data_IF_455899949690
#
_entry.id   IF_455899949690
#
_cell.length_a   1.000
_cell.length_b   1.000
_cell.length_c   1.000
_cell.angle_alpha   90.00
_cell.angle_beta   90.00
_cell.angle_gamma   90.00
#
_symmetry.space_group_name_H-M   'P 1'
#
loop_
_entity.id
_entity.type
_entity.pdbx_description
1 polymer ?
#
# COMPACT_ATOMS: atom_id res chain seq x y z
N UNK A 1 5.10 -16.36 1.56
CA UNK A 1 5.17 -14.49 0.83
C UNK A 1 6.49 -14.53 1.20
N UNK A 2 6.82 -13.69 0.10
CA UNK A 2 8.15 -13.02 0.48
C UNK A 2 8.67 -11.49 0.72
N UNK A 3 8.35 -11.16 2.09
CA UNK A 3 8.49 -9.84 2.71
C UNK A 3 10.02 -9.56 3.37
N UNK A 4 10.41 -8.09 2.47
CA UNK A 4 11.78 -7.77 3.03
C UNK A 4 11.88 -7.06 4.64
N UNK A 5 10.57 -7.23 5.54
CA UNK A 5 10.58 -6.70 6.46
C UNK A 5 9.64 -7.83 7.29
N UNK A 6 9.86 -8.69 8.26
CA UNK A 6 8.79 -9.36 9.05
C UNK A 6 8.97 -9.64 10.25
N UNK A 7 7.57 -9.91 11.29
CA UNK A 7 7.28 -10.16 12.63
C UNK A 7 7.76 -12.10 12.66
N UNK A 8 8.69 -12.29 13.61
CA UNK A 8 8.13 -13.59 14.09
C UNK A 8 6.23 -13.82 14.37
N UNK A 9 5.85 -14.79 14.03
CA UNK A 9 4.05 -15.06 13.89
C UNK A 9 4.48 -16.38 14.86
N UNK A 10 3.33 -16.03 16.26
CA UNK A 10 2.96 -17.60 16.92
C UNK A 10 1.42 -16.84 17.16
N UNK A 11 0.11 -17.62 16.48
CA UNK A 11 -0.63 -16.91 16.54
C UNK A 11 -1.40 -17.27 18.38
N UNK A 12 -0.48 -18.23 19.42
CA UNK A 12 -0.89 -18.70 20.34
C UNK A 12 -0.29 -17.20 21.48
N UNK A 13 0.65 -16.53 20.84
CA UNK A 13 1.10 -15.72 21.58
C UNK A 13 0.45 -14.39 21.29
N UNK A 14 -0.26 -13.22 22.02
CA UNK A 14 -1.43 -12.21 21.87
C UNK A 14 -0.42 -10.83 21.85
N UNK A 15 0.76 -10.67 21.52
CA UNK A 15 1.46 -9.30 21.33
C UNK A 15 2.26 -9.85 20.18
N UNK A 16 2.67 -11.22 19.78
CA UNK A 16 3.06 -11.30 18.24
C UNK A 16 1.87 -11.32 17.22
N UNK A 17 0.60 -11.85 17.78
CA UNK A 17 -0.85 -11.65 16.91
C UNK A 17 -0.81 -10.27 17.16
N UNK A 18 -0.68 -9.24 17.50
CA UNK A 18 -0.81 -7.35 17.59
C UNK A 18 0.42 -7.02 16.63
N UNK A 19 1.41 -7.61 16.92
CA UNK A 19 2.56 -6.96 16.05
C UNK A 19 2.80 -7.20 14.88
N UNK A 20 1.96 -8.97 14.49
CA UNK A 20 1.94 -9.27 12.71
C UNK A 20 0.72 -8.53 12.72
N UNK A 21 -0.54 -8.21 13.32
CA UNK A 21 -1.41 -7.09 12.79
C UNK A 21 -1.05 -5.80 12.37
N UNK A 22 -0.67 -5.29 13.31
CA UNK A 22 0.16 -3.94 13.17
C UNK A 22 0.91 -3.75 11.90
N UNK A 23 1.76 -4.72 11.81
CA UNK A 23 2.58 -4.54 10.65
C UNK A 23 2.16 -4.90 9.32
N UNK A 24 1.69 -6.29 9.24
CA UNK A 24 0.70 -6.65 7.75
C UNK A 24 -0.54 -5.34 7.40
N UNK A 25 -0.94 -4.59 8.47
CA UNK A 25 -1.92 -3.46 7.88
C UNK A 25 -1.49 -2.60 7.58
N UNK A 26 0.45 -2.25 8.01
CA UNK A 26 0.58 -1.02 6.91
C UNK A 26 1.63 -1.83 5.84
N UNK A 27 1.57 -2.93 5.75
CA UNK A 27 2.23 -2.75 4.27
C UNK A 27 1.16 -2.71 3.31
N UNK A 28 2.55 -2.63 1.93
CA UNK A 28 2.09 -1.97 0.98
C UNK A 28 2.68 -3.01 0.07
N UNK A 29 1.32 -3.19 -1.43
CA UNK A 29 1.82 -4.18 -2.34
C UNK A 29 3.05 -3.83 -3.05
N UNK A 30 3.03 -2.46 -3.45
CA UNK A 30 3.76 -1.89 -3.65
C UNK A 30 4.23 -0.31 -3.64
N UNK A 31 5.71 -0.13 -3.31
CA UNK A 31 6.16 1.54 -3.36
C UNK A 31 6.91 2.01 -4.90
N UNK A 32 6.64 2.88 -5.14
CA UNK A 32 7.46 3.43 -6.52
C UNK A 32 8.40 4.50 -5.51
N UNK A 33 9.64 4.65 -5.62
CA UNK A 33 10.58 5.32 -5.18
C UNK A 33 11.43 6.28 -5.86
N UNK A 34 11.89 7.10 -5.52
CA UNK A 34 12.99 8.25 -6.69
C UNK A 34 13.72 7.47 -6.70
N UNK A 35 15.24 8.38 -7.54
CA UNK A 35 15.85 8.13 -7.51
C UNK A 35 17.15 8.15 -6.31
N UNK A 36 16.56 9.26 -5.28
CA UNK A 36 17.04 9.15 -4.45
C UNK A 36 16.52 8.11 -2.79
N UNK A 37 15.78 7.83 -3.40
CA UNK A 37 15.24 6.62 -2.56
C UNK A 37 13.78 7.18 -1.76
N UNK A 38 13.24 8.17 -2.15
CA UNK A 38 12.41 8.76 -1.77
C UNK A 38 11.10 8.28 -1.81
N UNK A 39 9.89 8.06 -1.01
CA UNK A 39 8.76 7.79 -1.94
C UNK A 39 7.84 7.97 -2.69
N UNK A 40 7.28 8.03 -3.90
CA UNK A 40 6.70 8.92 -4.69
C UNK A 40 5.24 8.41 -5.12
N UNK A 41 4.84 7.16 -4.75
CA UNK A 41 3.74 6.72 -4.81
C UNK A 41 3.27 5.24 -4.39
N UNK A 42 2.04 4.70 -3.69
CA UNK A 42 1.83 3.28 -3.04
C UNK A 42 0.58 3.21 -4.25
N UNK A 43 0.82 1.84 -4.83
CA UNK A 43 0.05 1.28 -5.55
C UNK A 43 -0.01 -0.28 -4.70
N UNK A 44 -1.59 -0.27 -4.41
CA UNK A 44 -2.11 -1.37 -3.99
C UNK A 44 -2.90 -2.40 -4.91
N UNK A 45 -2.62 -3.56 -5.39
CA UNK A 45 -3.31 -4.24 -6.18
C UNK A 45 -5.10 -5.13 -5.59
N UNK A 46 -6.63 -4.66 -6.04
CA UNK A 46 -7.59 -5.56 -5.23
C UNK A 46 -7.89 -6.90 -6.19
N UNK A 47 -7.83 -7.73 -5.72
CA UNK A 47 -8.05 -9.26 -6.62
C UNK A 47 -9.27 -9.28 -5.70
N UNK A 48 -10.23 -10.30 -6.18
CA UNK A 48 -11.43 -11.05 -5.53
C UNK A 48 -11.27 -11.76 -4.12
N UNK A 49 -10.34 -11.37 -3.71
CA UNK A 49 -9.90 -11.95 -2.00
C UNK A 49 -9.90 -10.97 -0.87
N UNK A 50 -10.15 -9.68 -1.22
CA UNK A 50 -10.09 -8.23 -0.51
C UNK A 50 -11.69 -8.21 0.17
N UNK A 51 -12.37 -8.36 -0.55
CA UNK A 51 -13.80 -8.41 -0.01
C UNK A 51 -14.19 -9.26 1.46
N UNK A 52 -13.40 -10.48 1.15
CA UNK A 52 -13.08 -12.11 2.19
C UNK A 52 -13.40 -11.09 4.09
N UNK A 53 -13.28 -10.11 4.50
CA UNK A 53 -13.20 -9.74 5.64
C UNK A 53 -13.64 -8.52 6.15
N UNK A 54 -14.72 -8.53 7.63
CA UNK A 54 -14.99 -6.91 7.22
C UNK A 54 -14.20 -6.33 8.16
N UNK A 55 -12.75 -6.38 8.97
CA UNK A 55 -12.15 -5.25 8.73
C UNK A 55 -11.50 -4.93 7.95
N UNK A 56 -11.67 -5.37 6.84
CA UNK A 56 -10.53 -4.62 5.13
C UNK A 56 -10.89 -3.30 5.38
N UNK A 57 -12.10 -2.84 5.70
CA UNK A 57 -12.21 -1.51 5.51
C UNK A 57 -11.64 -0.63 6.27
N UNK A 58 -11.41 -1.01 8.00
CA UNK A 58 -10.78 -0.20 8.95
C UNK A 58 -9.34 -0.36 8.75
N UNK A 59 -8.97 -0.74 8.09
CA UNK A 59 -6.87 -1.45 7.79
C UNK A 59 -6.94 -0.51 6.93
N UNK A 60 -7.71 -0.44 5.80
CA UNK A 60 -7.86 0.55 4.30
C UNK A 60 -7.95 1.98 5.11
N UNK A 61 -8.49 2.21 5.59
CA UNK A 61 -9.22 3.57 6.87
C UNK A 61 -7.75 3.94 7.22
N UNK A 62 -7.10 3.09 8.04
CA UNK A 62 -5.90 2.93 8.75
C UNK A 62 -4.75 3.77 7.84
N UNK A 63 -4.38 3.10 6.68
CA UNK A 63 -3.32 2.81 5.42
C UNK A 63 -3.39 4.19 4.74
N UNK A 64 -4.91 4.69 4.36
CA UNK A 64 -4.86 5.93 3.56
C UNK A 64 -4.89 7.26 4.64
N UNK A 65 -5.16 7.35 5.77
CA UNK A 65 -4.69 8.32 6.70
C UNK A 65 -3.32 8.37 6.77
N UNK A 66 -2.52 7.38 6.52
CA UNK A 66 -0.76 7.47 7.27
C UNK A 66 -0.12 7.90 6.12
N UNK A 67 -0.90 7.39 4.66
CA UNK A 67 -0.31 7.70 3.58
C UNK A 67 -0.69 9.33 3.38
N UNK A 68 -1.77 9.85 3.74
CA UNK A 68 -2.32 11.49 3.78
C UNK A 68 -1.03 11.97 4.55
N UNK A 69 -1.20 11.56 5.78
CA UNK A 69 -0.38 12.18 6.76
C UNK A 69 1.37 12.10 6.32
N UNK A 70 1.48 11.52 5.47
CA UNK A 70 2.70 11.29 5.07
C UNK A 70 3.48 12.03 3.79
N UNK A 71 2.09 12.85 2.77
CA UNK A 71 2.30 13.44 2.01
C UNK A 71 2.64 12.31 0.78
N UNK A 72 2.34 11.39 0.78
CA UNK A 72 2.45 9.75 -0.02
C UNK A 72 1.29 9.30 -0.86
N UNK A 73 1.15 9.67 -1.95
CA UNK A 73 -0.41 9.36 -2.64
C UNK A 73 -0.55 7.55 -2.43
N UNK A 74 -2.06 7.34 -2.57
CA UNK A 74 -2.45 5.83 -3.20
C UNK A 74 -3.02 5.78 -4.49
N UNK A 75 -2.42 4.93 -5.03
CA UNK A 75 -3.18 4.29 -6.33
C UNK A 75 -3.96 3.13 -6.21
N UNK A 76 -4.98 2.92 -6.15
CA UNK A 76 -5.50 1.27 -5.93
C UNK A 76 -5.94 0.85 -7.29
N UNK A 77 -5.37 -0.17 -7.83
CA UNK A 77 -5.89 -0.97 -8.91
C UNK A 77 -6.96 -2.37 -8.91
N UNK A 78 -7.78 -2.16 -9.37
CA UNK A 78 -9.04 -3.53 -9.51
C UNK A 78 -8.65 -4.20 -10.58
N UNK A 79 -8.77 -6.06 -10.06
CA UNK A 79 -8.34 -6.71 -10.81
C UNK A 79 -8.58 -6.78 -12.34
N UNK A 80 -9.67 -6.01 -12.85
CA UNK A 80 -9.88 -6.25 -14.21
C UNK A 80 -9.63 -4.94 -14.80
N UNK A 81 -8.38 -4.40 -14.81
CA UNK A 81 -7.81 -3.11 -15.27
C UNK A 81 -7.19 -3.57 -16.11
N UNK A 82 -6.86 -3.41 -17.23
CA UNK A 82 -6.21 -3.74 -18.45
C UNK A 82 -4.63 -3.19 -18.05
N UNK A 83 -3.94 -3.84 -18.41
CA UNK A 83 -2.49 -3.84 -18.34
C UNK A 83 -2.35 -1.90 -18.79
N UNK A 84 -2.67 -1.67 -20.30
CA UNK A 84 -2.83 -0.03 -20.83
C UNK A 84 -2.95 0.78 -19.85
N UNK A 85 -4.16 0.54 -19.03
CA UNK A 85 -4.85 1.19 -17.96
C UNK A 85 -3.77 1.79 -16.52
N UNK A 86 -3.38 0.16 -16.40
CA UNK A 86 -2.76 0.38 -15.22
C UNK A 86 -1.73 1.19 -15.73
N UNK A 87 -0.89 1.01 -16.57
CA UNK A 87 0.47 1.79 -16.80
C UNK A 87 0.10 3.39 -17.11
N UNK A 88 -0.99 3.31 -17.60
CA UNK A 88 -1.49 5.28 -18.25
C UNK A 88 -1.64 5.73 -16.24
N UNK A 89 -2.25 5.28 -15.62
CA UNK A 89 -2.83 5.40 -13.74
C UNK A 89 -1.83 5.57 -13.52
N UNK A 90 -0.74 4.73 -13.53
CA UNK A 90 0.93 4.43 -12.99
C UNK A 90 1.20 6.04 -13.18
N UNK A 91 1.60 6.42 -14.20
CA UNK A 91 2.06 7.35 -15.10
C UNK A 91 1.64 8.63 -14.43
N UNK A 92 0.66 8.75 -14.64
CA UNK A 92 -0.58 9.91 -14.43
C UNK A 92 0.14 10.58 -13.03
N UNK A 93 -0.07 9.31 -12.11
CA UNK A 93 -0.38 9.56 -10.54
C UNK A 93 1.08 9.87 -10.13
N UNK A 94 2.46 9.04 -10.55
CA UNK A 94 3.92 9.65 -10.30
C UNK A 94 4.05 11.15 -10.99
N UNK A 95 3.82 10.81 -11.95
CA UNK A 95 3.79 13.03 -12.80
C UNK A 95 3.33 13.72 -11.88
N UNK A 96 1.98 13.63 -11.54
CA UNK A 96 1.58 14.64 -10.50
C UNK A 96 2.33 14.85 -9.08
N UNK A 97 2.64 13.44 -8.74
CA UNK A 97 3.33 13.27 -7.33
C UNK A 97 4.68 13.97 -7.27
N UNK A 98 5.48 14.13 -8.84
CA UNK A 98 6.83 14.34 -8.91
C UNK A 98 6.91 15.71 -8.59
N UNK A 99 5.90 16.49 -9.77
CA UNK A 99 5.33 18.12 -9.95
C UNK A 99 5.41 18.69 -8.23
N UNK A 100 4.54 17.90 -7.55
CA UNK A 100 4.19 18.51 -6.31
C UNK A 100 5.66 18.89 -5.30
N UNK A 101 6.56 17.63 -5.50
CA UNK A 101 8.00 17.83 -4.58
C UNK A 101 8.85 18.75 -5.24
N UNK A 102 8.92 18.87 -6.46
CA UNK A 102 10.01 20.38 -7.60
C UNK A 102 9.41 21.11 -7.02
N UNK A 103 8.03 21.86 -6.93
CA UNK A 103 7.54 23.46 -6.26
C UNK A 103 7.64 23.46 -4.80
#
# INVERSE_FOLDING_TARGET
MGGFIRTTYDPEDPRQKQAFSSYSGKRVDFLLIDRYGLPVLVIEYHGTGHDLSGDADDRMAVKRLALQKAGIPLLEIPEKMARAQIMAAISEAAGAALKVKTG
#
